data_IF_602713405008
#
_entry.id   IF_602713405008
#
_cell.length_a   1.000
_cell.length_b   1.000
_cell.length_c   1.000
_cell.angle_alpha   90.00
_cell.angle_beta   90.00
_cell.angle_gamma   90.00
#
_symmetry.space_group_name_H-M   'P 1'
#
loop_
_entity.id
_entity.type
_entity.pdbx_description
1 polymer ?
#
# COMPACT_ATOMS: atom_id res chain seq x y z
N UNK A 1 6.78 -15.86 -72.96
CA UNK A 1 6.76 -15.70 -71.88
C UNK A 1 7.66 -14.54 -71.00
N UNK A 2 7.49 -13.32 -71.43
CA UNK A 2 8.26 -12.08 -70.73
C UNK A 2 7.49 -11.57 -69.90
N UNK A 3 6.27 -11.73 -70.40
CA UNK A 3 5.38 -10.60 -69.81
C UNK A 3 4.74 -11.25 -68.05
N UNK A 4 5.13 -12.85 -68.04
CA UNK A 4 4.44 -13.06 -66.84
C UNK A 4 5.72 -13.21 -65.59
N UNK A 5 6.81 -13.38 -65.71
CA UNK A 5 8.05 -13.24 -65.12
C UNK A 5 7.98 -11.37 -64.59
N UNK A 6 7.57 -10.70 -65.82
CA UNK A 6 7.17 -9.30 -65.03
C UNK A 6 6.24 -8.78 -64.06
N UNK A 7 5.69 -9.17 -64.05
CA UNK A 7 3.81 -9.17 -63.14
C UNK A 7 4.51 -10.06 -61.99
N UNK A 8 5.20 -11.00 -61.85
CA UNK A 8 5.09 -11.64 -60.44
C UNK A 8 6.65 -11.11 -59.75
N UNK A 9 7.07 -10.27 -60.45
CA UNK A 9 8.75 -10.03 -59.58
C UNK A 9 7.49 -7.92 -59.20
N UNK A 10 6.91 -7.31 -60.07
CA UNK A 10 6.18 -6.53 -59.62
C UNK A 10 5.03 -6.90 -57.95
N UNK A 11 4.28 -7.98 -58.03
CA UNK A 11 3.38 -8.15 -57.21
C UNK A 11 4.65 -8.39 -56.06
N UNK A 12 5.56 -9.40 -56.06
CA UNK A 12 6.38 -9.17 -54.90
C UNK A 12 7.25 -7.96 -54.53
N UNK A 13 7.33 -7.27 -55.08
CA UNK A 13 7.69 -5.47 -54.82
C UNK A 13 6.91 -5.09 -54.39
N UNK A 14 5.58 -5.47 -54.58
CA UNK A 14 4.25 -4.83 -53.99
C UNK A 14 4.25 -5.43 -52.73
N UNK A 15 4.19 -6.36 -52.36
CA UNK A 15 4.37 -7.29 -51.18
C UNK A 15 5.25 -7.48 -50.08
N UNK A 16 6.26 -6.65 -50.58
CA UNK A 16 7.48 -6.35 -50.48
C UNK A 16 7.26 -5.12 -49.34
N UNK A 17 6.96 -4.03 -50.41
CA UNK A 17 6.64 -2.65 -49.83
C UNK A 17 5.02 -2.34 -48.89
N UNK A 18 4.46 -3.24 -48.83
CA UNK A 18 3.16 -3.76 -47.89
C UNK A 18 3.86 -3.84 -46.38
N UNK A 19 4.48 -5.21 -46.48
CA UNK A 19 5.46 -5.80 -45.50
C UNK A 19 6.23 -4.52 -44.60
N UNK A 20 6.70 -3.78 -45.30
CA UNK A 20 8.17 -2.74 -44.73
C UNK A 20 6.67 -1.58 -44.50
N UNK A 21 5.74 -0.94 -44.73
CA UNK A 21 5.03 -0.27 -44.15
C UNK A 21 4.47 -1.32 -43.01
N UNK A 22 3.84 -2.25 -42.83
CA UNK A 22 3.11 -2.69 -41.50
C UNK A 22 3.74 -2.78 -40.41
N UNK A 23 5.55 -3.03 -41.09
CA UNK A 23 6.88 -3.23 -40.23
C UNK A 23 6.69 -1.83 -39.76
N UNK A 24 6.76 -0.37 -39.96
CA UNK A 24 7.09 0.59 -39.75
C UNK A 24 5.43 1.40 -38.93
N UNK A 25 4.16 1.00 -39.19
CA UNK A 25 3.03 1.09 -38.56
C UNK A 25 3.07 0.41 -36.93
N UNK A 26 3.41 -0.65 -37.42
CA UNK A 26 4.06 -1.47 -35.78
C UNK A 26 4.93 -0.55 -35.34
N UNK A 27 6.01 -0.03 -35.78
CA UNK A 27 7.15 -0.03 -34.85
C UNK A 27 6.73 1.73 -34.67
N UNK A 28 5.65 2.22 -35.10
CA UNK A 28 5.28 3.49 -34.54
C UNK A 28 4.24 3.72 -33.29
N UNK A 29 3.38 2.25 -33.67
CA UNK A 29 2.52 2.08 -32.51
C UNK A 29 3.37 1.80 -31.15
N UNK A 30 3.84 0.66 -31.63
CA UNK A 30 5.16 0.59 -30.37
C UNK A 30 5.61 1.56 -29.70
N UNK A 31 6.30 2.56 -30.34
CA UNK A 31 6.61 3.78 -29.87
C UNK A 31 5.63 4.57 -29.19
N UNK A 32 4.03 4.85 -29.54
CA UNK A 32 2.98 5.61 -29.17
C UNK A 32 2.76 4.93 -27.69
N UNK A 33 3.02 3.46 -27.69
CA UNK A 33 2.53 2.75 -26.79
C UNK A 33 3.13 3.23 -25.51
N UNK A 34 4.46 3.40 -25.72
CA UNK A 34 6.23 3.54 -25.07
C UNK A 34 5.66 4.81 -24.70
N UNK A 35 5.38 6.02 -25.29
CA UNK A 35 5.39 7.23 -25.37
C UNK A 35 4.28 7.18 -24.13
N UNK A 36 2.89 7.04 -24.33
CA UNK A 36 1.94 6.57 -23.05
C UNK A 36 2.21 6.31 -22.20
N UNK A 37 3.05 5.30 -22.02
CA UNK A 37 3.76 4.48 -21.14
C UNK A 37 4.37 5.47 -19.98
N UNK A 38 5.28 5.77 -20.66
CA UNK A 38 6.27 7.43 -19.77
C UNK A 38 5.36 8.19 -19.28
N UNK A 39 4.31 8.78 -20.27
CA UNK A 39 3.39 10.06 -19.66
C UNK A 39 2.99 9.43 -18.62
N UNK A 40 2.00 8.51 -18.75
CA UNK A 40 1.53 7.43 -17.38
C UNK A 40 2.55 7.90 -16.06
N UNK A 41 3.48 7.47 -16.51
CA UNK A 41 4.15 7.23 -15.45
C UNK A 41 4.89 8.45 -14.71
N UNK A 42 5.10 9.58 -15.54
CA UNK A 42 5.26 10.76 -15.20
C UNK A 42 4.09 11.34 -14.30
N UNK A 43 3.01 11.44 -15.33
CA UNK A 43 1.98 11.87 -14.56
C UNK A 43 1.58 11.21 -13.31
N UNK A 44 1.62 9.53 -13.20
CA UNK A 44 1.98 9.55 -11.83
C UNK A 44 2.50 10.22 -10.45
N UNK A 45 4.22 10.28 -11.00
CA UNK A 45 5.34 10.92 -10.28
C UNK A 45 4.81 12.32 -9.66
N UNK A 46 4.41 12.72 -10.93
CA UNK A 46 3.86 14.26 -10.49
C UNK A 46 2.48 14.37 -9.88
N UNK A 47 1.80 13.36 -9.99
CA UNK A 47 0.60 13.02 -8.95
C UNK A 47 1.15 12.80 -7.57
N UNK A 48 1.96 12.09 -7.40
CA UNK A 48 2.54 11.53 -6.28
C UNK A 48 3.36 12.75 -5.43
N UNK A 49 4.08 13.30 -6.34
CA UNK A 49 4.99 14.69 -5.29
C UNK A 49 4.03 15.94 -4.91
N UNK A 50 2.83 16.01 -6.03
CA UNK A 50 1.69 16.92 -5.77
C UNK A 50 0.98 16.75 -4.40
N UNK A 51 0.46 15.24 -4.10
CA UNK A 51 0.08 14.65 -2.97
C UNK A 51 0.67 14.85 -1.71
N UNK A 52 2.60 14.92 -1.50
CA UNK A 52 3.59 14.58 -0.70
C UNK A 52 3.52 16.44 -0.50
N UNK A 53 3.28 17.38 -1.31
CA UNK A 53 3.44 18.27 -1.07
C UNK A 53 2.62 18.89 -0.59
N UNK A 54 1.19 19.04 -0.47
CA UNK A 54 0.12 19.27 0.01
C UNK A 54 -0.10 18.48 1.25
N UNK A 55 0.79 17.09 1.36
CA UNK A 55 0.48 16.40 3.00
C UNK A 55 1.16 16.97 3.77
N UNK A 56 2.75 17.95 3.14
CA UNK A 56 3.18 18.85 4.21
C UNK A 56 3.01 20.11 4.55
N UNK A 57 2.40 20.95 3.79
CA UNK A 57 1.50 22.01 3.85
C UNK A 57 0.32 21.64 4.68
N UNK A 58 -0.48 20.82 4.18
CA UNK A 58 -1.31 20.61 5.86
C UNK A 58 -0.72 20.35 7.17
N UNK A 59 0.40 19.66 7.00
CA UNK A 59 0.93 19.46 8.22
C UNK A 59 1.95 20.88 9.05
N UNK A 60 2.34 21.53 7.84
CA UNK A 60 2.59 23.00 8.38
C UNK A 60 1.76 23.83 9.08
N UNK A 61 0.35 23.83 8.37
CA UNK A 61 -0.42 24.46 8.93
C UNK A 61 -1.24 24.02 10.09
N UNK A 62 -1.00 22.86 10.37
CA UNK A 62 -1.37 22.43 11.34
C UNK A 62 0.02 22.90 12.81
N UNK A 63 1.18 22.55 12.61
CA UNK A 63 2.14 23.26 13.26
C UNK A 63 1.90 24.98 13.78
N UNK A 64 1.28 25.46 12.71
CA UNK A 64 1.31 26.83 12.82
C UNK A 64 0.33 27.42 13.73
N UNK A 65 -0.86 26.68 13.63
CA UNK A 65 -2.11 26.47 14.11
C UNK A 65 -2.01 26.56 15.67
N UNK A 66 -0.93 25.04 16.30
CA UNK A 66 -0.67 25.04 17.53
C UNK A 66 0.45 26.19 18.10
N UNK A 67 1.12 26.47 17.32
CA UNK A 67 2.06 27.80 17.67
C UNK A 67 1.50 29.39 17.93
N UNK A 68 0.44 29.24 17.18
CA UNK A 68 -0.62 30.55 17.58
C UNK A 68 -1.27 30.01 18.77
N UNK A 69 -1.71 29.02 18.91
CA UNK A 69 -2.63 28.64 20.35
C UNK A 69 -1.73 28.73 21.91
N UNK A 70 -0.02 28.10 21.40
CA UNK A 70 0.66 28.65 22.49
C UNK A 70 0.41 29.86 22.55
N UNK A 71 1.18 30.71 21.77
CA UNK A 71 1.25 32.13 21.85
C UNK A 71 0.09 33.21 22.72
N UNK A 72 -1.10 32.38 21.92
CA UNK A 72 -2.15 33.34 22.88
C UNK A 72 -2.29 32.87 24.38
N UNK A 73 -1.55 31.31 24.50
CA UNK A 73 -1.41 31.22 26.42
C UNK A 73 -0.39 31.76 26.50
N UNK A 74 1.03 32.01 26.11
CA UNK A 74 2.13 33.04 26.84
C UNK A 74 1.13 34.26 27.15
N UNK A 75 0.47 34.89 26.27
CA UNK A 75 0.31 36.34 26.01
C UNK A 75 -0.39 36.54 27.30
N UNK A 76 -1.77 35.33 27.07
CA UNK A 76 -2.78 35.42 28.66
C UNK A 76 -1.90 35.32 30.19
N UNK A 77 -0.90 34.43 29.82
CA UNK A 77 0.04 34.34 31.23
C UNK A 77 0.88 36.05 31.66
N UNK A 78 1.02 36.59 30.36
CA UNK A 78 1.90 37.85 30.57
C UNK A 78 0.67 39.11 31.20
N UNK A 79 -0.33 38.94 30.46
CA UNK A 79 -1.50 39.66 31.18
C UNK A 79 -1.85 39.54 32.37
N UNK A 80 -2.16 38.61 32.87
CA UNK A 80 -2.41 37.92 34.27
C UNK A 80 -1.31 38.78 35.29
N UNK A 81 -0.14 38.32 35.11
CA UNK A 81 1.12 38.78 35.90
C UNK A 81 0.96 39.92 35.75
N UNK A 82 0.83 41.12 34.52
CA UNK A 82 0.77 42.64 34.71
C UNK A 82 -0.23 42.66 35.54
N UNK A 83 -1.57 42.29 35.69
CA UNK A 83 -2.54 42.72 36.69
C UNK A 83 -2.17 42.50 37.92
N UNK A 84 -1.19 41.12 38.32
CA UNK A 84 -0.63 40.98 39.51
C UNK A 84 0.30 42.06 39.90
N UNK A 85 1.13 42.47 39.07
CA UNK A 85 1.85 43.66 39.59
C UNK A 85 1.30 44.97 39.62
N UNK A 86 0.32 45.17 39.35
CA UNK A 86 -0.75 46.39 39.35
C UNK A 86 -1.36 46.45 40.28
N UNK A 87 -1.98 45.14 41.67
CA UNK A 87 -2.33 44.79 42.45
C UNK A 87 -1.58 45.39 43.36
N UNK A 88 -0.20 45.05 43.27
CA UNK A 88 0.78 45.37 44.68
C UNK A 88 1.57 46.56 44.38
N UNK A 89 1.50 47.27 43.29
CA UNK A 89 1.75 48.70 43.45
C UNK A 89 0.67 49.49 43.79
N UNK A 90 -0.66 49.20 43.54
CA UNK A 90 -1.52 49.88 44.21
C UNK A 90 -1.60 49.69 45.82
N UNK A 91 -1.56 48.20 46.46
CA UNK A 91 -1.16 48.08 47.39
C UNK A 91 0.17 48.83 48.14
N UNK A 92 1.33 49.32 47.66
CA UNK A 92 2.42 49.75 47.85
C UNK A 92 1.77 51.09 47.92
N UNK A 93 1.29 51.25 46.83
CA UNK A 93 0.49 53.00 47.23
C UNK A 93 -0.28 53.28 48.33
N UNK A 94 -1.13 52.46 48.40
CA UNK A 94 -1.82 52.61 49.52
C UNK A 94 -1.11 53.04 50.46
N UNK A 95 -0.40 51.75 51.12
CA UNK A 95 0.56 51.57 52.25
C UNK A 95 1.54 52.73 52.65
N UNK A 96 1.84 53.48 51.50
CA UNK A 96 2.79 54.84 51.68
C UNK A 96 2.16 56.14 51.70
N UNK A 97 0.44 55.95 51.25
CA UNK A 97 -0.11 57.41 51.42
C UNK A 97 -0.90 57.17 52.99
N UNK A 98 -1.14 56.09 53.25
CA UNK A 98 -1.80 55.91 55.18
C UNK A 98 0.04 56.35 55.80
N UNK A 99 1.18 55.99 55.48
CA UNK A 99 2.15 56.68 56.41
C UNK A 99 2.54 58.01 56.39
N UNK A 100 2.15 58.59 55.32
CA UNK A 100 2.30 59.71 55.42
C UNK A 100 0.89 60.57 55.87
N UNK A 101 -0.21 60.13 56.13
CA UNK A 101 -0.96 60.31 56.75
C UNK A 101 -2.56 60.53 55.79
N UNK A 102 -2.30 60.34 54.28
CA UNK A 102 -3.41 60.62 53.78
C UNK A 102 -4.08 59.24 53.37
N UNK A 103 -5.39 59.68 53.39
CA UNK A 103 -6.67 58.43 53.33
C UNK A 103 -7.04 58.38 51.75
N UNK A 104 -7.26 57.77 50.96
CA UNK A 104 -7.80 57.65 49.92
C UNK A 104 -9.53 57.22 50.02
N UNK A 105 -10.64 57.57 49.17
CA UNK A 105 -11.92 57.20 49.31
C UNK A 105 -11.66 55.75 49.06
N UNK A 106 -12.28 55.46 50.11
CA UNK A 106 -12.89 53.90 50.07
C UNK A 106 -13.90 53.28 48.20
N UNK A 107 -14.28 54.15 48.23
CA UNK A 107 -15.61 53.55 46.84
C UNK A 107 -14.08 53.72 45.64
N UNK A 108 -12.73 54.32 45.23
CA UNK A 108 -12.19 54.17 44.60
C UNK A 108 -11.19 52.51 44.67
N UNK A 109 -11.53 52.49 46.21
CA UNK A 109 -10.60 50.75 46.19
C UNK A 109 -11.49 50.39 45.87
N UNK A 110 -12.56 50.02 46.31
CA UNK A 110 -13.71 48.74 45.83
C UNK A 110 -13.85 48.85 44.24
N UNK A 111 -14.19 49.99 44.06
CA UNK A 111 -14.12 49.81 42.28
C UNK A 111 -12.97 49.65 41.65
N UNK A 112 -11.40 49.55 41.74
CA UNK A 112 -10.27 49.39 41.24
C UNK A 112 -10.68 47.58 41.40
N UNK A 113 -10.65 47.10 42.83
CA UNK A 113 -10.74 45.87 43.32
C UNK A 113 -11.32 44.97 42.16
N UNK A 114 -12.82 45.52 42.12
CA UNK A 114 -13.82 44.74 41.42
C UNK A 114 -13.13 44.76 39.20
N UNK A 115 -12.89 45.99 39.16
CA UNK A 115 -12.38 46.37 38.39
C UNK A 115 -11.27 44.72 37.89
N UNK A 116 -10.35 44.96 37.88
CA UNK A 116 -9.22 44.26 38.51
C UNK A 116 -9.53 42.78 38.40
N UNK A 117 -9.87 42.56 39.46
CA UNK A 117 -10.93 40.57 40.12
C UNK A 117 -11.78 40.44 38.05
N UNK A 118 -12.50 41.23 38.31
CA UNK A 118 -13.02 41.35 36.72
C UNK A 118 -12.14 40.74 35.46
N UNK A 119 -11.43 41.55 35.31
CA UNK A 119 -10.29 41.30 34.17
C UNK A 119 -9.49 40.32 34.18
N UNK A 120 -9.14 39.69 35.49
CA UNK A 120 -8.63 38.46 36.13
C UNK A 120 -9.26 37.31 35.54
N UNK A 121 -10.46 37.48 36.22
CA UNK A 121 -11.25 36.00 36.05
C UNK A 121 -11.55 35.88 34.64
N UNK A 122 -11.76 36.69 33.98
CA UNK A 122 -11.71 36.86 32.48
C UNK A 122 -10.51 36.44 31.38
N UNK A 123 -9.44 37.17 32.23
CA UNK A 123 -8.28 36.44 31.40
C UNK A 123 -8.12 34.85 31.50
N UNK A 124 -8.28 34.47 32.85
CA UNK A 124 -8.38 33.31 33.50
C UNK A 124 -9.03 32.19 32.23
N UNK A 125 -9.94 32.64 32.53
CA UNK A 125 -11.33 31.92 31.64
C UNK A 125 -10.83 31.91 30.14
N UNK A 126 -10.14 32.96 29.94
CA UNK A 126 -9.89 32.74 28.42
C UNK A 126 -8.23 31.97 28.30
N UNK A 127 -7.52 31.84 29.24
CA UNK A 127 -6.39 30.83 29.14
C UNK A 127 -6.99 29.43 29.50
N UNK A 128 -7.75 29.22 30.01
CA UNK A 128 -8.54 27.74 30.71
C UNK A 128 -8.80 27.25 29.22
N UNK A 129 -9.79 28.23 28.45
CA UNK A 129 -10.24 27.96 27.15
C UNK A 129 -8.97 27.35 26.27
N UNK A 130 -8.33 28.34 25.88
CA UNK A 130 -6.52 28.13 25.07
C UNK A 130 -6.09 26.81 25.39
N UNK A 131 -5.62 26.14 26.70
CA UNK A 131 -5.13 25.27 27.38
C UNK A 131 -5.77 24.07 26.90
N UNK A 132 -7.07 24.12 26.88
CA UNK A 132 -8.28 23.17 26.26
C UNK A 132 -8.01 23.14 24.76
N UNK A 133 -7.92 24.17 24.24
CA UNK A 133 -7.72 23.67 22.51
C UNK A 133 -6.62 23.21 22.69
N UNK A 134 -5.31 23.78 23.19
CA UNK A 134 -4.31 23.11 22.53
C UNK A 134 -3.95 21.34 23.05
N UNK A 135 -5.28 21.11 24.17
CA UNK A 135 -4.69 19.67 24.71
C UNK A 135 -5.54 18.54 23.11
N UNK A 136 -7.31 19.89 22.89
CA UNK A 136 -7.72 18.50 22.37
C UNK A 136 -6.62 18.45 20.76
N UNK A 137 -6.20 19.53 20.33
CA UNK A 137 -5.36 19.49 19.11
C UNK A 137 -4.03 18.22 19.38
N UNK A 138 -3.64 18.08 20.49
CA UNK A 138 -2.28 17.51 20.65
C UNK A 138 -3.10 15.98 20.78
N UNK A 139 -4.44 16.03 21.12
CA UNK A 139 -4.69 14.49 21.20
C UNK A 139 -4.79 14.32 19.74
N UNK A 140 -5.78 14.68 19.07
CA UNK A 140 -5.94 14.73 17.85
C UNK A 140 -4.72 14.29 16.89
N UNK A 141 -3.74 14.77 17.18
CA UNK A 141 -2.51 14.71 16.28
C UNK A 141 -1.95 13.48 16.96
N UNK A 142 -2.48 13.15 17.90
CA UNK A 142 -1.56 11.74 18.48
C UNK A 142 -2.55 10.48 18.02
N UNK A 143 -3.48 10.77 17.69
CA UNK A 143 -4.69 9.63 17.14
C UNK A 143 -4.21 9.58 16.08
N UNK A 144 -4.16 10.59 14.80
CA UNK A 144 -4.12 10.80 13.44
C UNK A 144 -2.72 10.01 13.14
N UNK A 145 -1.36 10.12 14.02
CA UNK A 145 -0.05 9.39 14.13
C UNK A 145 -0.50 7.71 14.57
N UNK A 146 -1.27 7.40 15.67
CA UNK A 146 -1.61 6.06 15.97
C UNK A 146 -1.93 5.00 14.38
N UNK A 147 -3.35 6.02 14.27
CA UNK A 147 -3.95 5.68 12.92
C UNK A 147 -2.52 5.03 11.81
N UNK A 148 -2.01 5.96 11.37
CA UNK A 148 -0.86 6.13 10.47
C UNK A 148 0.20 4.52 10.59
N UNK A 149 0.41 4.57 11.80
CA UNK A 149 0.86 3.64 12.26
C UNK A 149 0.44 2.05 12.39
N UNK A 150 -0.77 2.44 12.77
CA UNK A 150 -1.20 0.77 12.58
C UNK A 150 -1.94 0.53 10.89
N UNK A 151 -2.14 1.04 10.08
CA UNK A 151 -2.33 1.51 8.89
C UNK A 151 -0.93 0.73 8.16
N UNK A 152 0.33 0.97 8.21
CA UNK A 152 1.46 0.90 7.97
C UNK A 152 2.00 -0.71 8.28
N UNK A 153 1.35 -1.03 9.80
CA UNK A 153 1.47 -2.53 10.58
C UNK A 153 0.74 -3.31 9.43
N UNK A 154 -0.66 -2.99 9.33
CA UNK A 154 -1.56 -3.59 8.76
C UNK A 154 -0.84 -3.92 6.93
N UNK A 155 -0.21 -3.03 6.60
CA UNK A 155 -0.06 -2.95 4.94
C UNK A 155 1.21 -4.17 5.09
N UNK A 156 2.18 -3.60 5.91
CA UNK A 156 3.39 -4.67 6.19
C UNK A 156 2.90 -6.46 6.48
N UNK A 157 2.07 -6.73 7.47
CA UNK A 157 1.37 -7.61 7.43
C UNK A 157 0.96 -8.44 5.94
N UNK A 158 -0.56 -7.76 5.70
CA UNK A 158 -0.85 -7.87 4.25
C UNK A 158 0.07 -8.06 3.66
N UNK A 159 1.47 -7.52 3.27
CA UNK A 159 2.26 -7.99 2.03
C UNK A 159 3.47 -9.26 2.27
N UNK A 160 3.56 -9.60 3.78
CA UNK A 160 4.36 -10.22 4.21
C UNK A 160 2.90 -11.63 3.77
N UNK A 161 1.96 -11.55 4.43
CA UNK A 161 0.96 -12.65 4.25
C UNK A 161 0.93 -13.12 2.74
N UNK A 162 0.72 -11.73 1.74
CA UNK A 162 0.64 -12.07 0.00
C UNK A 162 2.29 -13.01 -0.30
N UNK A 163 3.33 -12.58 0.25
CA UNK A 163 4.52 -13.14 -0.05
C UNK A 163 4.57 -14.27 0.04
N UNK A 164 4.68 -15.00 1.66
CA UNK A 164 4.14 -15.68 1.92
C UNK A 164 3.51 -17.27 0.78
N UNK A 165 2.17 -16.87 0.55
CA UNK A 165 0.85 -17.07 0.26
C UNK A 165 1.32 -17.23 -1.42
N UNK A 166 2.48 -16.27 -2.01
CA UNK A 166 3.23 -16.54 -3.51
C UNK A 166 3.83 -17.81 -3.50
N UNK A 167 5.23 -17.47 -2.31
CA UNK A 167 5.94 -18.23 -2.18
C UNK A 167 5.28 -20.08 -1.75
N UNK A 168 4.76 -20.32 -1.02
CA UNK A 168 4.44 -21.53 -0.92
C UNK A 168 2.82 -21.61 -2.36
N UNK A 169 2.51 -21.23 -2.95
CA UNK A 169 1.78 -21.40 -4.43
C UNK A 169 3.17 -21.95 -5.21
N UNK A 170 4.15 -21.19 -5.73
CA UNK A 170 5.08 -21.06 -5.88
C UNK A 170 5.94 -22.87 -5.76
N UNK A 171 5.86 -23.07 -4.46
CA UNK A 171 6.47 -24.47 -3.91
C UNK A 171 5.35 -25.28 -4.30
N UNK A 172 4.08 -25.40 -4.29
CA UNK A 172 2.86 -25.83 -5.17
C UNK A 172 3.11 -26.51 -6.64
N UNK A 173 3.25 -25.39 -7.07
CA UNK A 173 3.33 -25.25 -8.67
C UNK A 173 4.40 -26.16 -9.02
N UNK A 174 5.49 -26.18 -8.29
CA UNK A 174 6.86 -26.81 -8.59
C UNK A 174 6.85 -28.17 -8.40
N UNK A 175 5.89 -28.60 -7.76
CA UNK A 175 6.15 -29.86 -6.98
C UNK A 175 4.55 -30.73 -7.88
N UNK A 176 4.23 -30.10 -8.01
CA UNK A 176 2.97 -30.96 -8.41
C UNK A 176 2.20 -30.43 -9.85
N UNK A 177 2.92 -29.57 -10.61
CA UNK A 177 2.73 -28.73 -11.65
C UNK A 177 1.80 -27.88 -11.28
N UNK A 178 1.15 -27.37 -12.76
CA UNK A 178 0.18 -25.76 -12.69
C UNK A 178 -1.25 -26.90 -12.30
N UNK A 179 -2.39 -25.79 -11.69
CA UNK A 179 -3.48 -26.45 -11.34
C UNK A 179 -4.35 -26.25 -12.25
N UNK A 180 -3.80 -25.91 -13.39
CA UNK A 180 -4.65 -25.30 -14.40
C UNK A 180 -4.95 -26.52 -15.33
N UNK A 181 -6.39 -26.95 -15.56
CA UNK A 181 -6.60 -28.01 -16.84
C UNK A 181 -5.92 -27.31 -17.97
N UNK A 182 -4.74 -27.80 -18.59
CA UNK A 182 -3.79 -27.90 -20.02
C UNK A 182 -5.46 -27.34 -20.75
N UNK A 183 -4.85 -26.60 -22.27
CA UNK A 183 -5.83 -26.22 -22.71
C UNK A 183 -6.24 -27.34 -24.01
N UNK A 184 -7.49 -27.22 -25.14
CA UNK A 184 -7.36 -28.63 -25.53
C UNK A 184 -6.00 -28.98 -26.45
N UNK A 185 -5.58 -27.85 -26.93
CA UNK A 185 -4.47 -27.53 -27.95
C UNK A 185 -3.47 -27.96 -27.26
N UNK A 186 -3.01 -28.16 -25.96
CA UNK A 186 -1.57 -28.68 -25.62
C UNK A 186 -1.64 -30.32 -25.54
N UNK A 187 -0.68 -31.10 -25.46
CA UNK A 187 -0.32 -32.59 -26.38
C UNK A 187 -1.06 -33.00 -24.46
N UNK A 188 -0.50 -32.57 -23.66
CA UNK A 188 -0.83 -32.73 -21.86
C UNK A 188 -2.22 -33.29 -21.99
N UNK A 189 -3.48 -32.52 -22.46
CA UNK A 189 -4.97 -32.95 -22.71
C UNK A 189 -5.19 -33.81 -22.40
N UNK A 190 -4.95 -34.77 -23.33
CA UNK A 190 -5.47 -35.94 -23.24
C UNK A 190 -5.24 -36.87 -22.22
N UNK A 191 -4.07 -36.93 -21.22
CA UNK A 191 -3.70 -37.51 -20.61
C UNK A 191 -4.08 -36.85 -19.25
N UNK A 192 -4.04 -35.30 -19.41
CA UNK A 192 -5.16 -35.02 -17.90
C UNK A 192 -6.49 -35.39 -18.13
N UNK A 193 -6.97 -35.47 -18.74
CA UNK A 193 -8.48 -35.70 -19.23
C UNK A 193 -8.59 -37.07 -18.48
N UNK A 194 -7.39 -38.58 -18.85
CA UNK A 194 -7.55 -39.51 -18.89
C UNK A 194 -7.53 -39.99 -17.26
N UNK A 195 -6.40 -38.99 -16.39
CA UNK A 195 -5.97 -38.93 -15.03
C UNK A 195 -7.31 -38.72 -13.93
N UNK A 196 -7.79 -37.31 -14.73
CA UNK A 196 -8.82 -36.85 -13.93
C UNK A 196 -10.31 -37.48 -14.74
N UNK A 197 -10.52 -38.50 -15.13
CA UNK A 197 -11.50 -38.89 -15.77
C UNK A 197 -12.42 -39.69 -14.46
N UNK A 198 -12.05 -40.38 -13.67
CA UNK A 198 -12.19 -41.00 -12.53
C UNK A 198 -12.84 -39.89 -11.63
N UNK A 199 -12.37 -38.74 -11.30
CA UNK A 199 -13.22 -37.76 -10.56
C UNK A 199 -14.46 -37.03 -11.00
N UNK A 200 -14.40 -37.11 -12.57
CA UNK A 200 -15.38 -36.61 -13.58
C UNK A 200 -16.55 -38.00 -13.38
N UNK A 201 -16.66 -39.07 -13.33
CA UNK A 201 -17.45 -40.21 -13.47
C UNK A 201 -16.99 -41.08 -12.88
N UNK A 202 -18.28 -41.79 -12.08
CA UNK A 202 -18.05 -43.02 -11.17
C UNK A 202 -17.69 -44.39 -11.64
N UNK A 203 -18.49 -44.27 -12.93
CA UNK A 203 -18.10 -45.56 -14.22
C UNK A 203 -16.70 -45.75 -14.05
N UNK A 204 -16.17 -44.39 -14.44
CA UNK A 204 -14.51 -44.33 -15.01
C UNK A 204 -13.67 -44.22 -13.89
N UNK A 205 -14.03 -44.18 -12.78
CA UNK A 205 -13.38 -44.60 -11.40
C UNK A 205 -13.24 -46.19 -11.38
N UNK A 206 -14.44 -46.53 -11.28
CA UNK A 206 -14.62 -48.04 -10.97
C UNK A 206 -14.29 -49.02 -12.20
N UNK A 207 -14.25 -48.89 -13.52
CA UNK A 207 -13.32 -49.18 -14.91
C UNK A 207 -11.63 -48.97 -14.43
N UNK A 208 -11.33 -47.84 -14.02
CA UNK A 208 -9.49 -47.42 -13.38
C UNK A 208 -9.02 -48.79 -12.69
N UNK A 209 -9.96 -49.09 -11.40
CA UNK A 209 -10.33 -49.54 -10.09
C UNK A 209 -9.94 -51.18 -10.43
N UNK A 210 -10.57 -51.52 -11.56
CA UNK A 210 -10.94 -52.54 -12.30
C UNK A 210 -9.79 -52.87 -12.47
N UNK A 211 -9.12 -51.96 -14.11
CA UNK A 211 -7.76 -52.12 -14.35
C UNK A 211 -6.69 -52.86 -13.54
N UNK A 212 -6.72 -51.59 -12.29
CA UNK A 212 -5.20 -51.69 -11.64
C UNK A 212 -5.83 -53.43 -10.74
N UNK A 213 -7.04 -53.83 -10.36
CA UNK A 213 -7.37 -54.95 -9.32
C UNK A 213 -7.08 -56.42 -9.94
N UNK A 214 -7.49 -56.48 -11.56
CA UNK A 214 -6.65 -57.80 -12.96
C UNK A 214 -5.22 -57.72 -12.49
N UNK A 215 -3.99 -56.89 -11.72
CA UNK A 215 -2.97 -57.01 -11.61
C UNK A 215 -2.81 -57.26 -10.01
N UNK A 216 -3.69 -57.37 -9.41
CA UNK A 216 -3.42 -57.51 -8.22
C UNK A 216 -4.13 -59.02 -7.55
N UNK A 217 -4.65 -60.32 -8.95
CA UNK A 217 -4.96 -61.27 -9.17
C UNK A 217 -3.75 -62.27 -8.91
N UNK A 218 -4.23 -63.44 -8.35
CA UNK A 218 -3.33 -65.15 -8.21
C UNK A 218 -2.65 -65.53 -8.96
N UNK A 219 -3.07 -64.90 -10.32
CA UNK A 219 -2.58 -65.41 -11.59
C UNK A 219 -1.66 -64.01 -12.40
N UNK A 220 -1.81 -62.76 -11.61
CA UNK A 220 -1.20 -61.92 -12.19
C UNK A 220 0.36 -61.55 -11.76
N UNK A 221 1.27 -60.77 -12.64
CA UNK A 221 2.58 -61.05 -11.92
C UNK A 221 2.52 -59.95 -10.67
N UNK A 222 3.52 -60.68 -9.32
CA UNK A 222 3.33 -60.16 -8.16
C UNK A 222 4.04 -58.88 -8.74
N UNK A 223 3.59 -57.41 -7.48
CA UNK A 223 4.52 -56.47 -7.81
C UNK A 223 6.08 -56.83 -7.56
N UNK A 224 6.64 -56.22 -7.85
CA UNK A 224 8.10 -56.52 -7.23
C UNK A 224 8.37 -56.40 -6.19
N UNK A 225 8.42 -56.91 -5.27
CA UNK A 225 8.90 -56.61 -3.54
C UNK A 225 10.52 -55.90 -3.29
N UNK A 226 11.34 -56.06 -4.77
CA UNK A 226 12.23 -55.06 -4.28
C UNK A 226 12.21 -54.27 -5.26
N UNK A 227 13.52 -53.49 -5.38
CA UNK A 227 13.83 -52.15 -6.61
C UNK A 227 13.90 -52.78 -7.87
N UNK A 228 12.97 -52.61 -8.74
CA UNK A 228 13.39 -52.68 -9.87
C UNK A 228 14.34 -52.29 -10.83
N UNK A 229 14.85 -52.70 -11.15
CA UNK A 229 16.71 -52.47 -11.74
C UNK A 229 16.02 -51.91 -13.37
N UNK A 230 15.71 -50.68 -13.74
CA UNK A 230 15.32 -50.72 -14.98
C UNK A 230 16.48 -51.36 -16.07
N UNK A 231 16.03 -51.54 -17.01
CA UNK A 231 16.59 -52.67 -17.94
C UNK A 231 17.48 -51.36 -18.63
N UNK A 232 18.59 -51.99 -19.18
CA UNK A 232 19.77 -51.14 -19.54
C UNK A 232 18.65 -50.69 -21.39
N UNK A 233 18.83 -49.60 -21.61
CA UNK A 233 17.85 -48.66 -22.64
C UNK A 233 18.08 -49.16 -24.27
N UNK A 234 17.15 -49.74 -24.28
CA UNK A 234 16.42 -50.08 -25.99
C UNK A 234 17.22 -50.03 -27.17
N UNK A 235 17.62 -48.57 -26.93
CA UNK A 235 18.46 -48.17 -27.72
C UNK A 235 19.60 -47.16 -27.08
N UNK A 236 21.13 -46.39 -27.97
CA UNK A 236 21.72 -45.78 -27.50
C UNK A 236 21.25 -44.26 -27.39
N UNK A 237 20.02 -44.01 -28.34
CA UNK A 237 19.45 -42.98 -28.24
C UNK A 237 18.71 -42.67 -26.77
N UNK A 238 18.33 -43.32 -26.17
CA UNK A 238 18.14 -43.47 -24.76
C UNK A 238 18.29 -43.27 -23.55
N UNK A 239 19.96 -43.80 -23.83
CA UNK A 239 21.26 -44.11 -23.06
C UNK A 239 21.74 -42.88 -22.53
N UNK A 240 21.87 -41.49 -23.35
CA UNK A 240 22.07 -39.84 -23.04
C UNK A 240 21.47 -39.63 -21.88
N UNK A 241 19.94 -39.90 -21.81
CA UNK A 241 19.29 -39.04 -20.67
C UNK A 241 19.47 -40.16 -19.49
N UNK A 242 19.95 -40.88 -19.26
CA UNK A 242 19.95 -41.65 -17.81
C UNK A 242 21.69 -41.97 -17.33
N UNK A 243 22.41 -41.41 -17.62
CA UNK A 243 23.46 -41.29 -17.70
C UNK A 243 23.64 -39.67 -16.89
N UNK A 244 23.73 -39.40 -15.25
CA UNK A 244 23.73 -38.59 -14.54
C UNK A 244 24.65 -39.32 -13.16
#
# INVERSE_FOLDING_TARGET
MPYLICKGVRALKKKLKATLLEQRVKKEQERERLHQEIDKWFDNLKEKNEKMKRELEMKKEADNILAEVRRKIHEAKKTIEKLKVFEKLRSARQANSVQKGFYLQPEHSANFEAKISHLRETMLAQLSNYEQEEKALQVMLETEQEDRREEEALWRKRKLMTFQQKKQKAVLESLFGDSEEPAPDDPLFLFYQYQNSGNKSIENLVQIRHHWDVHLSEEGESIPLQWVVPVPPSSSSWEEYFTA
#
